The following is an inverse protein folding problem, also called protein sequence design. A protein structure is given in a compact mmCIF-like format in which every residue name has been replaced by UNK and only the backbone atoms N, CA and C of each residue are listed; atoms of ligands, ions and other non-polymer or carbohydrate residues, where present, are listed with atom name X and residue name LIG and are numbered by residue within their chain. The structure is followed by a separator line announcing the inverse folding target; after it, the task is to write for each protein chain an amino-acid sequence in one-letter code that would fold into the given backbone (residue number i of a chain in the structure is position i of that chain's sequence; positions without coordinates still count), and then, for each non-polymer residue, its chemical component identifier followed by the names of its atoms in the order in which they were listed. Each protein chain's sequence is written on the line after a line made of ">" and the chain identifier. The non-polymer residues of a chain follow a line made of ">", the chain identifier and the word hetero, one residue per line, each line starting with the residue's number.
data_IF_354338503935
#
_entry.id   IF_354338503935
#
_cell.length_a   1.000
_cell.length_b   1.000
_cell.length_c   1.000
_cell.angle_alpha   90.00
_cell.angle_beta   90.00
_cell.angle_gamma   90.00
#
_symmetry.space_group_name_H-M   'P 1'
#
loop_
_entity.id
_entity.type
_entity.pdbx_description
1 polymer ?
#
# COMPACT_ATOMS: atom_id res chain seq x y z
N UNK A 1 -0.06 11.93 1.84
CA UNK A 1 -1.01 10.90 1.16
C UNK A 1 -2.28 12.16 0.09
N UNK A 2 -2.76 10.91 -1.26
CA UNK A 2 -3.78 11.84 -1.65
C UNK A 2 -4.92 11.38 -1.74
N UNK A 3 -5.14 9.89 -1.35
CA UNK A 3 -6.18 9.04 -1.33
C UNK A 3 -5.96 7.93 -0.25
N UNK A 4 -7.01 7.41 0.15
CA UNK A 4 -6.81 6.53 0.94
C UNK A 4 -8.60 5.60 1.00
N UNK A 5 -8.53 4.59 1.03
CA UNK A 5 -9.77 3.38 1.41
C UNK A 5 -9.26 2.52 2.15
N UNK A 6 -10.54 1.99 3.15
CA UNK A 6 -10.06 0.82 3.96
C UNK A 6 -11.55 -0.02 3.99
N UNK A 7 -11.93 -1.31 3.13
CA UNK A 7 -12.93 -2.01 3.15
C UNK A 7 -12.76 -2.97 4.50
N UNK A 8 -13.74 -2.92 5.58
CA UNK A 8 -13.67 -3.58 6.62
C UNK A 8 -14.89 -4.45 6.45
N UNK A 9 -14.15 -6.37 6.87
CA UNK A 9 -15.08 -7.38 6.85
C UNK A 9 -15.24 -8.12 8.58
N UNK A 10 -14.56 -7.66 9.36
CA UNK A 10 -14.33 -8.52 10.78
C UNK A 10 -13.85 -7.51 11.75
N UNK A 11 -14.29 -7.15 13.13
CA UNK A 11 -13.56 -6.86 14.26
C UNK A 11 -12.53 -7.84 14.60
N UNK A 12 -11.54 -7.05 15.22
CA UNK A 12 -10.44 -7.83 15.39
C UNK A 12 -9.98 -6.82 17.37
N UNK A 13 -10.10 -7.59 18.13
CA UNK A 13 -10.47 -7.50 19.69
C UNK A 13 -8.85 -7.66 20.20
N UNK A 14 -8.66 -6.85 21.45
CA UNK A 14 -7.64 -6.95 22.66
C UNK A 14 -8.20 -8.35 22.79
N UNK A 15 -7.22 -9.44 23.12
CA UNK A 15 -5.70 -9.02 23.14
C UNK A 15 -4.89 -10.05 21.92
N UNK A 16 -5.81 -10.23 21.20
CA UNK A 16 -5.49 -11.02 19.76
C UNK A 16 -4.28 -10.11 18.59
N UNK A 17 -3.62 -10.98 18.56
CA UNK A 17 -2.54 -9.72 17.70
C UNK A 17 -2.70 -9.87 15.98
N UNK A 18 -2.75 -8.69 16.01
CA UNK A 18 -2.60 -8.04 14.14
C UNK A 18 -1.47 -8.77 13.56
N UNK A 19 -1.67 -9.30 12.49
CA UNK A 19 -0.88 -9.46 11.49
C UNK A 19 -1.32 -8.61 10.14
N UNK A 20 -0.06 -7.77 9.53
CA UNK A 20 -0.21 -7.03 8.58
C UNK A 20 0.82 -7.80 7.11
N UNK A 21 0.06 -7.83 6.25
CA UNK A 21 0.89 -7.70 4.85
C UNK A 21 0.42 -6.57 3.92
N UNK A 22 1.49 -6.00 3.63
CA UNK A 22 1.81 -4.95 2.62
C UNK A 22 1.83 -5.24 1.32
N UNK A 23 1.68 -4.71 0.25
CA UNK A 23 2.13 -4.93 -1.26
C UNK A 23 1.91 -3.16 -1.96
N UNK A 24 2.62 -3.14 -2.95
CA UNK A 24 2.82 -2.31 -4.30
C UNK A 24 1.91 -2.73 -5.10
N UNK A 25 0.55 -2.26 -5.49
CA UNK A 25 -0.34 -2.58 -6.05
C UNK A 25 0.35 -1.74 -7.68
N UNK A 26 0.67 -0.55 -7.26
CA UNK A 26 1.31 0.47 -8.43
C UNK A 26 2.36 1.17 -8.48
N UNK A 27 3.16 1.19 -9.07
CA UNK A 27 4.47 1.68 -8.96
C UNK A 27 4.65 3.09 -10.25
N UNK A 28 4.50 4.08 -9.83
CA UNK A 28 4.40 4.96 -10.69
C UNK A 28 5.92 6.61 -10.63
N UNK A 29 5.95 6.79 -12.01
CA UNK A 29 7.30 7.57 -11.74
C UNK A 29 7.39 8.89 -10.03
N UNK A 30 6.70 9.36 -9.69
CA UNK A 30 5.82 10.30 -8.59
C UNK A 30 5.32 9.43 -7.34
N UNK A 31 4.12 8.62 -7.72
CA UNK A 31 3.39 7.92 -6.85
C UNK A 31 3.66 6.22 -6.84
N UNK A 32 2.91 5.94 -5.50
CA UNK A 32 2.65 4.75 -5.29
C UNK A 32 1.23 4.38 -4.28
N UNK A 33 0.58 3.49 -5.12
CA UNK A 33 -0.46 2.86 -4.85
C UNK A 33 -0.25 1.65 -4.09
N UNK A 34 -0.53 1.66 -2.50
CA UNK A 34 -0.07 0.44 -1.39
C UNK A 34 -1.42 0.11 -1.18
N UNK A 35 -1.35 -1.36 -1.16
CA UNK A 35 -2.44 -2.13 -0.40
C UNK A 35 -1.76 -2.83 0.88
N UNK A 36 -2.79 -3.10 1.88
CA UNK A 36 -2.39 -3.35 3.32
C UNK A 36 -3.77 -4.45 4.03
N UNK A 37 -3.63 -5.30 4.10
CA UNK A 37 -4.35 -6.25 4.40
C UNK A 37 -3.88 -6.62 6.26
N UNK A 38 -4.96 -6.64 6.56
CA UNK A 38 -5.02 -7.22 8.40
C UNK A 38 -5.72 -8.46 8.54
N UNK A 39 -5.10 -9.43 8.86
CA UNK A 39 -5.22 -10.43 9.72
C UNK A 39 -5.05 -10.52 11.27
N UNK A 40 -6.05 -11.43 11.94
CA UNK A 40 -5.92 -11.87 13.10
C UNK A 40 -4.59 -13.55 13.05
N UNK A 41 -3.76 -13.19 13.93
CA UNK A 41 -2.57 -13.99 13.90
C UNK A 41 -3.34 -15.49 14.33
N UNK A 42 -2.45 -16.67 13.36
CA UNK A 42 -2.89 -17.85 12.86
C UNK A 42 -4.35 -17.88 12.08
N UNK A 43 -5.11 -16.97 11.64
CA UNK A 43 -6.56 -16.64 10.88
C UNK A 43 -6.33 -16.30 9.67
N UNK A 44 -6.50 -17.24 8.71
CA UNK A 44 -6.44 -16.83 6.87
C UNK A 44 -7.70 -15.90 6.81
N UNK A 45 -8.58 -15.89 7.73
CA UNK A 45 -9.49 -14.52 7.19
C UNK A 45 -9.23 -13.16 7.23
N UNK A 46 -9.07 -12.63 6.23
CA UNK A 46 -8.73 -11.18 6.05
C UNK A 46 -9.99 -10.39 6.70
N UNK A 47 -9.62 -9.00 7.71
CA UNK A 47 -10.13 -8.80 8.58
C UNK A 47 -10.73 -6.76 8.22
N UNK A 48 -9.63 -6.62 7.80
CA UNK A 48 -9.86 -5.54 6.75
C UNK A 48 -8.69 -5.19 5.51
N UNK A 49 -9.25 -4.52 4.52
CA UNK A 49 -8.11 -4.23 3.45
C UNK A 49 -8.01 -2.69 3.03
N UNK A 50 -6.84 -2.10 3.40
CA UNK A 50 -6.51 -0.72 2.94
C UNK A 50 -5.68 -0.54 1.74
N UNK A 51 -6.35 0.39 0.94
CA UNK A 51 -5.23 1.22 -0.01
C UNK A 51 -5.45 2.40 -0.09
N UNK A 52 -3.95 3.22 -0.01
CA UNK A 52 -3.72 4.56 0.09
C UNK A 52 -2.63 4.67 -1.38
N UNK A 53 -2.76 6.27 -1.70
CA UNK A 53 -1.86 6.71 -2.44
C UNK A 53 -0.84 7.48 -1.95
N UNK A 54 0.42 7.13 -1.85
CA UNK A 54 1.71 8.10 -1.69
C UNK A 54 2.01 9.12 -3.07
N UNK A 55 1.84 10.31 -3.04
CA UNK A 55 2.71 10.90 -3.98
C UNK A 55 4.16 11.96 -3.32
N UNK A 56 5.43 11.55 -3.88
CA UNK A 56 6.43 12.20 -3.74
C UNK A 56 6.57 13.15 -4.39
N UNK A 57 6.35 14.42 -3.64
CA UNK A 57 7.19 15.76 -3.59
C UNK A 57 7.94 16.28 -3.14
N UNK A 58 9.01 17.37 -3.98
CA UNK A 58 10.11 18.30 -3.58
C UNK A 58 9.65 19.10 -2.75
N UNK A 59 10.52 18.87 -1.59
CA UNK A 59 10.44 20.05 -0.23
C UNK A 59 10.46 21.13 -0.23
N UNK A 60 11.00 21.71 -1.34
CA UNK A 60 10.97 23.28 -1.55
C UNK A 60 9.93 23.88 -2.35
N UNK A 61 9.24 23.03 -3.37
CA UNK A 61 7.91 23.46 -4.34
C UNK A 61 7.01 22.82 -3.90
N UNK A 62 6.74 21.57 -3.40
CA UNK A 62 5.64 20.96 -2.82
C UNK A 62 5.05 20.46 -3.57
N UNK A 63 6.01 20.14 -5.15
CA UNK A 63 5.02 19.26 -5.96
C UNK A 63 5.80 18.74 -6.44
N UNK A 64 5.05 17.42 -7.39
CA UNK A 64 6.09 16.76 -7.72
C UNK A 64 7.04 16.56 -8.77
N UNK A 65 8.44 16.28 -7.82
CA UNK A 65 9.46 16.23 -8.87
C UNK A 65 9.37 15.62 -10.00
N UNK A 66 9.72 16.64 -10.96
CA UNK A 66 9.87 16.38 -13.08
C UNK A 66 10.67 14.90 -12.89
N UNK A 67 11.60 14.82 -12.19
CA UNK A 67 12.76 13.94 -12.28
C UNK A 67 12.11 12.70 -11.49
N UNK A 68 10.84 12.61 -10.79
CA UNK A 68 10.65 11.48 -10.17
C UNK A 68 10.90 11.23 -8.59
N UNK A 69 10.35 10.09 -8.06
CA UNK A 69 10.73 9.76 -6.94
C UNK A 69 12.89 8.91 -7.02
N UNK A 70 13.19 9.18 -6.17
CA UNK A 70 14.49 8.91 -5.78
C UNK A 70 15.16 7.33 -6.22
N UNK A 71 15.98 6.94 -6.99
CA UNK A 71 16.29 5.57 -7.40
C UNK A 71 16.23 4.46 -6.75
N UNK A 72 17.10 4.61 -5.63
CA UNK A 72 16.88 3.52 -4.05
C UNK A 72 15.99 3.58 -3.81
N UNK A 73 14.68 4.40 -3.35
CA UNK A 73 13.42 4.03 -2.72
C UNK A 73 12.85 3.34 -4.34
N UNK A 74 12.52 3.68 -5.57
CA UNK A 74 11.93 3.12 -6.23
C UNK A 74 12.19 1.78 -6.26
N UNK A 75 13.32 1.21 -6.47
CA UNK A 75 14.33 -0.17 -6.47
C UNK A 75 14.11 -0.75 -5.47
N UNK A 76 13.59 -0.30 -4.23
CA UNK A 76 13.41 -0.38 -2.66
C UNK A 76 11.44 -1.10 -3.19
N UNK A 77 10.42 -0.33 -3.68
CA UNK A 77 9.19 -0.54 -3.88
C UNK A 77 9.23 -1.45 -5.28
N UNK A 78 9.73 -1.50 -5.98
CA UNK A 78 10.08 -2.54 -7.27
C UNK A 78 9.98 -4.00 -6.57
N UNK A 79 10.67 -3.87 -5.59
CA UNK A 79 10.50 -5.70 -4.62
C UNK A 79 9.32 -5.70 -4.06
N UNK A 80 8.43 -5.00 -3.61
CA UNK A 80 7.00 -5.18 -3.14
C UNK A 80 5.79 -5.23 -4.60
N UNK A 81 6.25 -4.68 -5.48
CA UNK A 81 5.30 -4.82 -6.72
C UNK A 81 4.40 -6.28 -6.73
N UNK A 82 3.10 -5.92 -6.87
CA UNK A 82 2.41 -7.46 -6.95
C UNK A 82 1.18 -7.19 -7.83
N UNK A 83 1.79 -6.80 -9.31
CA UNK A 83 0.62 -6.38 -9.98
C UNK A 83 -0.40 -7.03 -9.73
N UNK A 84 -2.06 -6.51 -9.67
CA UNK A 84 -2.95 -7.67 -9.91
C UNK A 84 -3.19 -8.43 -10.73
N UNK A 85 -3.37 -9.77 -10.34
CA UNK A 85 -4.00 -10.72 -10.84
C UNK A 85 -5.17 -10.09 -11.89
N UNK A 86 -5.16 -10.39 -13.31
CA UNK A 86 -6.41 -10.30 -13.54
C UNK A 86 -7.57 -10.25 -12.55
N UNK A 87 -8.65 -10.13 -12.08
CA UNK A 87 -10.05 -10.29 -11.55
C UNK A 87 -10.34 -11.09 -12.61
N UNK A 88 -10.58 -12.42 -12.25
CA UNK A 88 -11.34 -13.48 -13.62
C UNK A 88 -12.44 -13.01 -13.13
N UNK A 89 -12.88 -12.15 -13.54
CA UNK A 89 -14.25 -12.32 -14.17
C UNK A 89 -14.11 -11.35 -15.61
#
# INVERSE_FOLDING_TARGET
>A
MAHTHCDYFSAISYPKVAELCLRVNKLSKSSVVYEVALFEKHVEQVKAVGEFVHVFVDRATQRPNVNGMNDQLRSGLARLLVPESPSKL
#
